data_IF_294577695229
#
_entry.id   IF_294577695229
#
_cell.length_a   1.000
_cell.length_b   1.000
_cell.length_c   1.000
_cell.angle_alpha   90.00
_cell.angle_beta   90.00
_cell.angle_gamma   90.00
#
_symmetry.space_group_name_H-M   'P 1'
#
loop_
_entity.id
_entity.type
_entity.pdbx_description
1 polymer ?
#
# COMPACT_ATOMS: atom_id res chain seq x y z
N UNK A 1 -4.54 -4.35 13.37
CA UNK A 1 -4.36 -3.37 13.80
C UNK A 1 -4.39 -2.36 13.17
N UNK A 2 -3.56 -2.40 11.93
CA UNK A 2 -3.71 -1.29 10.46
C UNK A 2 -4.95 -1.06 9.84
N UNK A 3 -5.22 -0.14 9.50
CA UNK A 3 -6.52 0.07 8.96
C UNK A 3 -5.97 0.44 7.17
N UNK A 4 -4.92 1.32 7.53
CA UNK A 4 -4.86 1.98 6.30
C UNK A 4 -3.23 1.86 5.70
N UNK A 5 -2.71 1.65 4.91
CA UNK A 5 -1.33 1.60 4.25
C UNK A 5 -0.84 2.79 2.88
N UNK A 6 -0.41 4.09 3.40
CA UNK A 6 -0.45 5.25 2.03
C UNK A 6 1.14 5.05 1.15
N UNK A 7 0.87 4.96 0.05
CA UNK A 7 2.50 5.62 -0.33
C UNK A 7 2.21 6.53 -0.69
N UNK A 8 3.53 7.74 -0.66
CA UNK A 8 3.76 8.76 -1.10
C UNK A 8 5.38 8.49 -2.23
N UNK A 9 5.12 9.50 -3.11
CA UNK A 9 6.05 9.69 -4.00
C UNK A 9 6.54 8.08 -4.72
N UNK A 10 7.57 7.85 -5.74
CA UNK A 10 7.75 7.05 -6.29
C UNK A 10 7.13 6.77 -7.85
N UNK A 11 7.11 5.45 -8.47
CA UNK A 11 6.15 5.43 -9.72
C UNK A 11 5.39 3.93 -9.02
N UNK A 12 4.24 4.38 -10.02
CA UNK A 12 3.13 2.84 -9.89
C UNK A 12 3.78 2.11 -10.68
N UNK A 13 3.83 1.19 -11.11
CA UNK A 13 4.18 -0.23 -11.91
C UNK A 13 2.81 -0.15 -13.43
N UNK A 14 2.96 0.94 -14.28
CA UNK A 14 2.08 0.87 -15.43
C UNK A 14 2.15 -0.17 -16.58
N UNK A 15 1.56 -0.81 -17.28
CA UNK A 15 1.87 -1.30 -18.51
C UNK A 15 1.69 -0.44 -19.94
N UNK A 16 2.80 0.02 -20.63
CA UNK A 16 2.47 1.47 -21.51
C UNK A 16 2.17 0.64 -22.83
N UNK A 17 0.98 1.07 -23.52
CA UNK A 17 1.02 0.19 -24.67
C UNK A 17 1.55 1.50 -25.85
N UNK A 18 1.97 1.39 -26.64
CA UNK A 18 2.91 2.45 -27.55
C UNK A 18 2.74 2.06 -28.85
N UNK A 19 1.41 2.76 -29.71
CA UNK A 19 1.06 2.35 -30.82
C UNK A 19 1.74 2.72 -32.00
N UNK A 20 1.85 1.94 -32.85
CA UNK A 20 2.91 1.89 -34.31
C UNK A 20 1.95 2.62 -35.46
N UNK A 21 1.52 3.91 -35.83
CA UNK A 21 1.00 4.72 -36.69
C UNK A 21 1.06 3.76 -37.93
N UNK A 22 2.65 3.23 -38.38
CA UNK A 22 2.75 2.78 -39.29
C UNK A 22 2.11 1.48 -40.00
N UNK A 23 2.08 0.55 -38.88
CA UNK A 23 1.67 -0.54 -38.44
C UNK A 23 -0.09 -0.80 -38.55
N UNK A 24 -0.82 0.40 -38.10
CA UNK A 24 -2.04 0.53 -37.65
C UNK A 24 -2.78 0.66 -39.10
N UNK A 25 -1.85 1.95 -39.80
CA UNK A 25 -2.19 1.97 -41.39
C UNK A 25 -2.64 1.11 -42.18
N UNK A 26 -1.20 0.22 -42.12
CA UNK A 26 -1.43 -1.10 -43.13
C UNK A 26 -2.60 -1.86 -42.33
N UNK A 27 -2.87 -1.78 -41.11
CA UNK A 27 -4.17 -2.63 -41.36
C UNK A 27 -5.69 -1.68 -40.90
N UNK A 28 -5.66 -1.09 -41.23
CA UNK A 28 -6.82 0.82 -41.87
C UNK A 28 -7.30 0.12 -39.77
N UNK A 29 -6.37 0.46 -38.88
CA UNK A 29 -7.02 0.09 -37.27
C UNK A 29 -6.62 1.79 -36.54
N UNK A 30 -7.58 2.19 -36.49
CA UNK A 30 -7.56 3.48 -35.38
C UNK A 30 -7.11 3.26 -34.23
N UNK A 31 -6.29 4.60 -33.49
CA UNK A 31 -6.25 4.70 -31.94
C UNK A 31 -7.59 4.30 -30.74
N UNK A 32 -8.30 4.69 -31.62
CA UNK A 32 -9.71 5.33 -30.62
C UNK A 32 -10.47 3.65 -30.71
N UNK A 33 -10.36 2.91 -32.06
CA UNK A 33 -10.49 1.23 -31.47
C UNK A 33 -9.87 0.95 -31.14
N UNK A 34 -8.22 0.56 -31.28
CA UNK A 34 -7.87 -0.01 -30.01
C UNK A 34 -8.05 0.62 -28.64
N UNK A 35 -8.23 1.46 -28.01
CA UNK A 35 -8.14 2.01 -26.62
C UNK A 35 -9.75 1.75 -26.51
N UNK A 36 -10.50 1.28 -27.06
CA UNK A 36 -12.70 1.22 -26.78
C UNK A 36 -12.05 -0.49 -26.67
N UNK A 37 -11.37 -1.27 -27.55
CA UNK A 37 -11.23 -2.67 -27.48
C UNK A 37 -10.24 -3.00 -25.76
N UNK A 38 -9.31 -2.01 -25.43
CA UNK A 38 -8.98 -2.07 -24.57
C UNK A 38 -9.32 -1.90 -23.01
N UNK A 39 -9.84 -0.90 -23.35
CA UNK A 39 -11.03 -0.50 -21.81
C UNK A 39 -12.08 -1.72 -21.72
N UNK A 40 -12.52 -2.40 -22.89
CA UNK A 40 -13.74 -3.13 -22.37
C UNK A 40 -12.93 -4.76 -22.79
N UNK A 41 -11.68 -4.75 -22.79
CA UNK A 41 -10.81 -5.96 -21.89
C UNK A 41 -10.57 -5.78 -20.60
N UNK A 42 -10.33 -4.84 -20.20
CA UNK A 42 -10.08 -3.78 -18.94
C UNK A 42 -10.98 -4.12 -17.81
N UNK A 43 -12.58 -4.88 -18.50
CA UNK A 43 -13.62 -5.00 -17.40
C UNK A 43 -13.84 -6.30 -16.99
N UNK A 44 -13.81 -6.89 -15.74
CA UNK A 44 -13.88 -8.12 -15.44
C UNK A 44 -15.53 -8.19 -15.59
N UNK A 45 -15.95 -9.02 -16.27
CA UNK A 45 -17.50 -9.36 -16.53
C UNK A 45 -17.62 -10.95 -15.45
N UNK A 46 -18.81 -11.09 -14.97
CA UNK A 46 -19.09 -11.86 -14.32
C UNK A 46 -19.45 -13.08 -15.49
N UNK A 47 -18.56 -14.57 -15.71
CA UNK A 47 -19.15 -15.25 -16.43
C UNK A 47 -20.27 -16.34 -16.83
N UNK A 48 -21.14 -15.54 -15.85
CA UNK A 48 -22.12 -16.52 -15.66
C UNK A 48 -22.27 -17.50 -15.06
N UNK A 49 -23.29 -18.45 -14.69
CA UNK A 49 -23.45 -19.20 -14.29
C UNK A 49 -23.75 -20.98 -14.73
N UNK A 50 -22.99 -21.49 -14.50
CA UNK A 50 -23.30 -22.81 -15.47
C UNK A 50 -23.72 -24.08 -14.45
N UNK A 51 -24.63 -24.83 -15.14
CA UNK A 51 -25.14 -25.88 -13.80
C UNK A 51 -24.37 -26.68 -14.73
N UNK A 52 -23.29 -27.65 -13.80
CA UNK A 52 -22.75 -28.96 -13.97
C UNK A 52 -22.93 -29.69 -12.78
N UNK A 53 -24.10 -31.05 -13.47
CA UNK A 53 -24.62 -31.97 -12.67
C UNK A 53 -25.47 -31.48 -11.17
N UNK A 54 -24.87 -31.41 -10.48
CA UNK A 54 -26.07 -31.46 -9.25
C UNK A 54 -25.11 -30.20 -8.29
N UNK A 55 -24.57 -29.36 -8.58
CA UNK A 55 -23.64 -28.32 -8.39
C UNK A 55 -23.57 -26.69 -9.47
N UNK A 56 -23.79 -25.59 -8.52
CA UNK A 56 -23.81 -24.61 -9.64
C UNK A 56 -22.31 -24.21 -9.11
N UNK A 57 -21.66 -24.14 -10.47
CA UNK A 57 -20.42 -23.19 -11.06
C UNK A 57 -20.50 -21.88 -11.23
N UNK A 58 -19.82 -21.39 -10.55
CA UNK A 58 -19.27 -19.54 -11.13
C UNK A 58 -18.57 -19.77 -12.07
N UNK A 59 -18.73 -19.77 -13.11
CA UNK A 59 -17.21 -19.12 -14.39
C UNK A 59 -17.31 -18.02 -14.64
N UNK A 60 -15.67 -17.33 -14.21
CA UNK A 60 -15.42 -16.09 -14.27
C UNK A 60 -14.68 -15.99 -15.76
N UNK A 61 -14.68 -15.13 -16.22
CA UNK A 61 -13.70 -14.56 -17.89
C UNK A 61 -12.59 -14.04 -16.84
N UNK A 62 -11.36 -14.00 -16.95
CA UNK A 62 -10.38 -13.03 -16.36
C UNK A 62 -10.28 -12.49 -17.57
N UNK A 63 -10.55 -10.90 -16.96
CA UNK A 63 -9.94 -9.83 -18.40
C UNK A 63 -8.83 -9.14 -18.54
N UNK A 64 -8.26 -9.59 -17.41
CA UNK A 64 -7.28 -8.47 -17.09
C UNK A 64 -5.52 -9.23 -17.08
N UNK A 65 -5.13 -8.51 -18.07
CA UNK A 65 -3.72 -9.11 -18.43
C UNK A 65 -3.07 -9.02 -17.21
N UNK A 66 -2.26 -10.15 -17.29
CA UNK A 66 -1.14 -9.59 -15.56
C UNK A 66 0.06 -9.46 -16.19
N UNK A 67 0.41 -9.45 -17.08
CA UNK A 67 1.47 -8.81 -17.36
C UNK A 67 1.67 -7.92 -19.17
N UNK A 68 2.69 -7.32 -19.42
CA UNK A 68 2.98 -6.95 -20.82
C UNK A 68 2.95 -7.89 -22.05
N UNK A 69 3.47 -9.14 -21.65
CA UNK A 69 3.56 -9.67 -22.39
C UNK A 69 2.35 -10.73 -22.63
N UNK A 70 1.45 -10.98 -22.14
CA UNK A 70 0.31 -11.49 -21.87
C UNK A 70 -0.70 -10.47 -22.75
N UNK A 71 -0.24 -9.13 -22.51
CA UNK A 71 -1.59 -8.05 -23.12
C UNK A 71 -0.56 -7.49 -24.39
N UNK A 72 0.71 -8.14 -24.67
CA UNK A 72 0.59 -8.15 -25.83
C UNK A 72 0.26 -8.94 -27.25
N UNK A 73 0.06 -10.13 -26.15
CA UNK A 73 -0.82 -11.81 -27.09
C UNK A 73 -2.11 -11.37 -27.15
N UNK A 74 -3.08 -10.13 -26.47
CA UNK A 74 -4.03 -10.46 -27.11
C UNK A 74 -4.48 -10.08 -28.10
N UNK A 75 -5.69 -10.29 -28.80
CA UNK A 75 -6.49 -10.40 -30.03
C UNK A 75 -7.09 -8.96 -30.27
N UNK A 76 -6.86 -8.06 -31.46
CA UNK A 76 -7.43 -7.41 -31.58
C UNK A 76 -8.22 -7.42 -32.76
N UNK A 77 -9.84 -6.73 -32.80
CA UNK A 77 -10.03 -7.11 -33.99
C UNK A 77 -10.04 -5.81 -34.75
N UNK A 78 -9.78 -5.83 -36.12
CA UNK A 78 -9.30 -5.56 -37.13
C UNK A 78 -10.96 -4.96 -38.31
N UNK A 79 -10.81 -4.11 -38.96
CA UNK A 79 -11.38 -4.27 -40.21
C UNK A 79 -11.92 -5.22 -41.20
N UNK A 80 -12.80 -5.85 -41.10
CA UNK A 80 -13.21 -7.24 -42.26
C UNK A 80 -13.13 -8.37 -41.31
N UNK A 81 -13.20 -8.13 -40.47
CA UNK A 81 -13.44 -9.14 -39.72
C UNK A 81 -11.73 -10.17 -38.98
N UNK A 82 -11.09 -9.63 -39.83
CA UNK A 82 -9.66 -10.28 -38.87
C UNK A 82 -8.97 -10.28 -37.45
N UNK A 83 -8.46 -10.66 -37.11
CA UNK A 83 -7.88 -10.21 -36.46
C UNK A 83 -6.15 -10.22 -35.80
N UNK A 84 -5.56 -9.49 -35.29
CA UNK A 84 -3.84 -8.78 -35.21
C UNK A 84 -3.88 -9.36 -33.33
N UNK A 85 -2.59 -9.41 -33.28
CA UNK A 85 -2.32 -9.55 -32.31
C UNK A 85 -1.73 -8.28 -31.23
N UNK A 86 -2.24 -7.68 -30.42
CA UNK A 86 -1.65 -6.68 -30.00
C UNK A 86 0.15 -5.63 -30.44
N UNK A 87 0.64 -6.59 -29.75
CA UNK A 87 2.14 -6.80 -30.21
C UNK A 87 2.37 -6.60 -31.33
N UNK A 88 1.47 -6.83 -32.21
CA UNK A 88 1.95 -6.34 -34.09
C UNK A 88 1.52 -4.96 -34.21
N UNK A 89 0.69 -4.61 -33.85
CA UNK A 89 0.60 -2.88 -33.76
C UNK A 89 0.76 -1.80 -32.81
N UNK A 90 1.29 -2.34 -31.79
CA UNK A 90 1.90 -1.80 -30.04
C UNK A 90 3.31 -2.57 -29.81
N UNK A 91 4.33 -1.56 -29.14
CA UNK A 91 5.03 -1.75 -28.40
C UNK A 91 4.28 -1.59 -26.67
N UNK A 92 4.44 -3.08 -25.92
CA UNK A 92 3.90 -3.32 -25.35
C UNK A 92 4.88 -3.70 -23.78
N UNK A 93 4.88 -3.03 -23.11
CA UNK A 93 6.33 -2.45 -22.42
C UNK A 93 5.87 -2.37 -20.61
N UNK A 94 6.43 -2.95 -19.93
CA UNK A 94 6.25 -2.91 -18.48
C UNK A 94 7.04 -1.64 -18.13
N UNK A 95 6.32 -0.47 -17.33
CA UNK A 95 7.03 0.68 -17.41
C UNK A 95 6.26 1.39 -16.14
N UNK A 96 7.41 2.10 -15.86
CA UNK A 96 7.12 3.00 -14.73
C UNK A 96 6.27 4.45 -15.12
N UNK A 97 5.10 4.53 -14.34
CA UNK A 97 3.95 5.59 -14.73
C UNK A 97 5.35 7.23 -14.58
N UNK A 98 4.93 7.89 -15.21
CA UNK A 98 4.77 8.82 -15.01
C UNK A 98 5.37 9.58 -13.95
N UNK A 99 6.22 10.21 -13.78
CA UNK A 99 6.79 10.77 -12.18
C UNK A 99 5.93 12.41 -12.00
N UNK A 100 4.50 11.83 -11.72
CA UNK A 100 3.99 13.39 -11.22
C UNK A 100 3.93 13.55 -9.93
N UNK A 101 4.34 12.77 -8.73
CA UNK A 101 5.03 13.47 -7.18
C UNK A 101 6.06 12.95 -7.35
N UNK A 102 7.07 14.24 -7.08
CA UNK A 102 8.41 14.00 -6.15
C UNK A 102 8.30 13.97 -4.99
N UNK A 103 8.58 12.88 -3.98
CA UNK A 103 8.93 12.75 -2.33
C UNK A 103 10.14 13.56 -2.14
N UNK A 104 11.12 14.17 -1.04
CA UNK A 104 12.21 14.22 -1.11
C UNK A 104 11.95 13.84 0.23
N UNK A 105 13.48 13.26 0.94
CA UNK A 105 13.62 13.35 2.40
C UNK A 105 15.39 13.67 2.65
N UNK A 106 15.42 14.50 3.15
CA UNK A 106 16.62 15.51 3.75
C UNK A 106 17.64 15.48 1.87
N UNK A 107 16.46 16.17 0.99
CA UNK A 107 17.07 16.77 -0.21
C UNK A 107 17.36 15.45 -1.10
N UNK A 108 17.27 14.34 -1.03
CA UNK A 108 17.01 12.87 -1.86
C UNK A 108 15.66 12.36 -2.20
N UNK A 109 15.33 12.16 -3.37
CA UNK A 109 14.24 10.94 -3.85
C UNK A 109 14.16 10.39 -2.76
N UNK A 110 12.74 9.67 -2.22
CA UNK A 110 12.24 9.07 -1.16
C UNK A 110 11.14 8.60 -1.61
N UNK A 111 10.48 7.12 -1.01
CA UNK A 111 9.31 6.95 -1.06
C UNK A 111 8.96 7.24 0.38
N UNK A 112 8.05 7.87 0.29
CA UNK A 112 7.24 7.52 2.23
C UNK A 112 6.14 7.05 2.45
N UNK A 113 6.00 5.82 3.85
CA UNK A 113 5.13 5.23 4.07
C UNK A 113 4.34 6.14 5.02
N UNK A 114 2.56 6.47 4.55
CA UNK A 114 1.60 6.46 5.79
C UNK A 114 0.99 5.61 6.67
N UNK A 115 1.00 5.24 7.81
CA UNK A 115 0.84 4.09 8.35
C UNK A 115 -0.76 4.53 9.14
N UNK A 116 -2.19 3.96 9.14
CA UNK A 116 -3.05 4.65 9.72
C UNK A 116 -3.58 3.14 10.61
N UNK A 117 -3.37 3.79 11.55
CA UNK A 117 -3.98 1.98 12.60
C UNK A 117 -5.81 2.17 12.65
N UNK A 118 -6.29 1.04 13.03
CA UNK A 118 -7.85 0.84 12.87
C UNK A 118 -8.43 1.55 14.16
N UNK A 119 -9.61 1.60 14.25
CA UNK A 119 -10.48 2.07 15.18
C UNK A 119 -10.43 0.90 16.66
N UNK A 120 -10.24 1.61 17.44
CA UNK A 120 -10.43 0.22 18.60
C UNK A 120 -9.05 -0.44 18.92
N UNK A 121 -8.04 -0.04 18.09
CA UNK A 121 -6.67 -0.76 18.40
C UNK A 121 -5.91 0.02 19.32
N UNK A 122 -4.79 -0.17 20.29
CA UNK A 122 -3.76 0.60 20.30
C UNK A 122 -2.69 1.02 19.48
N UNK A 123 -2.86 2.39 19.65
CA UNK A 123 -1.25 2.84 19.28
C UNK A 123 0.16 2.82 19.09
N UNK A 124 0.25 1.89 20.24
CA UNK A 124 1.92 1.36 20.69
C UNK A 124 1.52 0.03 20.00
N UNK A 125 0.75 -1.17 20.46
CA UNK A 125 0.66 -2.17 19.58
C UNK A 125 0.58 -2.35 18.25
N UNK A 126 0.11 -1.56 18.00
CA UNK A 126 0.19 -1.21 15.99
C UNK A 126 1.28 -1.02 15.71
N UNK A 127 2.28 0.40 16.24
CA UNK A 127 3.43 0.61 16.16
C UNK A 127 4.49 -0.21 16.43
N UNK A 128 4.52 -1.49 17.56
CA UNK A 128 5.41 -2.60 17.26
C UNK A 128 5.04 -3.23 16.78
N UNK A 129 4.20 -3.80 16.10
CA UNK A 129 3.76 -4.97 14.61
C UNK A 129 4.26 -4.32 13.84
N UNK A 130 4.15 -2.66 13.44
CA UNK A 130 4.59 -2.18 12.11
C UNK A 130 6.73 -2.43 12.51
N UNK A 131 6.66 -2.18 13.19
CA UNK A 131 8.57 -2.25 13.75
C UNK A 131 8.55 -3.79 13.30
N UNK A 132 8.34 -4.55 13.55
CA UNK A 132 8.35 -6.04 13.30
C UNK A 132 8.18 -6.63 12.30
N UNK A 133 7.33 -5.88 11.63
CA UNK A 133 7.10 -6.08 10.11
C UNK A 133 7.96 -5.58 9.31
N UNK A 134 8.82 -4.62 9.65
CA UNK A 134 9.81 -3.86 8.92
C UNK A 134 11.39 -4.62 9.47
N UNK A 135 11.51 -5.37 10.40
CA UNK A 135 12.60 -5.69 10.81
C UNK A 135 12.81 -6.90 10.16
N UNK A 136 11.47 -7.56 9.39
CA UNK A 136 11.97 -8.32 8.56
C UNK A 136 12.12 -8.03 7.12
N UNK A 137 11.27 -7.10 6.46
CA UNK A 137 11.67 -6.73 5.38
C UNK A 137 12.97 -6.04 5.32
N UNK A 138 13.32 -5.47 6.14
CA UNK A 138 14.86 -4.94 6.00
C UNK A 138 15.83 -6.18 5.69
N UNK A 139 15.34 -7.38 6.66
CA UNK A 139 16.80 -8.40 6.13
C UNK A 139 16.59 -9.20 5.25
N UNK A 140 15.20 -9.01 4.31
CA UNK A 140 14.90 -9.54 3.10
C UNK A 140 15.96 -8.71 1.91
N UNK A 141 15.17 -7.45 1.78
CA UNK A 141 16.20 -6.45 1.48
C UNK A 141 17.55 -5.07 1.85
N UNK A 142 18.19 -5.78 2.03
CA UNK A 142 19.46 -5.23 3.27
C UNK A 142 20.29 -3.69 2.03
N UNK A 143 19.81 -3.93 0.66
CA UNK A 143 19.88 -2.62 0.05
C UNK A 143 19.08 -1.76 0.24
N UNK A 144 17.83 -1.68 0.74
CA UNK A 144 16.96 -0.58 0.82
C UNK A 144 16.83 0.06 2.46
N UNK A 145 17.41 1.32 2.92
CA UNK A 145 17.32 2.02 3.65
C UNK A 145 16.02 2.01 4.01
N UNK A 146 15.56 2.07 5.18
CA UNK A 146 14.04 2.12 5.35
C UNK A 146 14.27 3.00 7.21
N UNK A 147 13.66 4.27 6.99
CA UNK A 147 13.70 5.20 8.30
C UNK A 147 12.21 5.62 8.82
N UNK A 148 12.07 5.72 10.09
CA UNK A 148 10.91 5.99 10.53
C UNK A 148 11.14 7.32 10.82
N UNK A 149 10.19 8.16 10.14
CA UNK A 149 10.74 9.81 9.81
C UNK A 149 9.37 10.18 11.41
N UNK A 150 8.54 10.08 11.25
CA UNK A 150 7.55 10.17 12.07
C UNK A 150 7.13 9.39 13.01
N UNK A 151 6.40 9.94 14.16
CA UNK A 151 5.24 9.08 15.27
C UNK A 151 4.56 9.70 16.22
N UNK A 152 3.28 9.76 16.26
CA UNK A 152 2.95 10.41 17.06
C UNK A 152 2.79 9.77 18.49
N UNK A 153 2.85 8.46 18.42
CA UNK A 153 3.31 7.29 19.83
C UNK A 153 4.25 7.74 20.67
N UNK A 154 5.40 7.82 19.88
CA UNK A 154 6.97 8.28 20.85
C UNK A 154 6.68 9.25 21.79
N UNK A 155 5.33 10.54 21.43
CA UNK A 155 5.06 11.51 22.53
C UNK A 155 4.41 10.94 23.49
N UNK A 156 3.31 10.31 23.24
CA UNK A 156 2.00 10.05 23.86
C UNK A 156 3.23 9.12 24.93
N UNK A 157 3.79 8.01 24.88
CA UNK A 157 4.22 7.06 25.52
C UNK A 157 5.76 7.88 26.89
N UNK A 158 6.36 8.86 26.27
CA UNK A 158 6.42 9.82 27.03
C UNK A 158 6.18 10.38 28.20
N UNK A 159 4.78 11.36 27.91
CA UNK A 159 4.58 11.65 28.55
C UNK A 159 3.76 10.80 29.43
N UNK A 160 3.31 9.66 29.46
CA UNK A 160 2.72 8.75 30.11
C UNK A 160 4.14 8.33 31.39
N UNK A 161 4.84 8.04 30.63
CA UNK A 161 6.19 7.68 32.01
C UNK A 161 6.48 8.82 32.62
N UNK A 162 6.76 10.11 31.89
CA UNK A 162 6.91 11.62 32.64
C UNK A 162 5.68 11.98 33.77
N UNK A 163 4.15 11.29 33.78
CA UNK A 163 3.38 11.57 34.68
C UNK A 163 3.47 10.30 35.96
N UNK A 164 3.89 9.15 35.13
CA UNK A 164 3.93 8.07 36.76
C UNK A 164 5.25 8.32 37.46
N UNK A 165 6.46 9.08 36.73
CA UNK A 165 7.23 9.37 37.43
C UNK A 165 7.18 10.71 38.61
N UNK A 166 6.42 11.75 37.88
CA UNK A 166 5.99 12.91 38.82
C UNK A 166 4.37 12.04 39.97
N UNK A 167 4.21 11.38 39.66
CA UNK A 167 3.15 10.51 40.38
C UNK A 167 3.65 9.94 41.52
N UNK A 168 4.86 9.37 41.13
CA UNK A 168 5.75 8.01 42.00
C UNK A 168 6.24 9.58 43.24
N UNK A 169 6.89 10.88 42.44
CA UNK A 169 8.11 11.66 43.53
C UNK A 169 6.76 12.22 44.58
N UNK A 170 5.94 12.75 43.70
CA UNK A 170 4.83 13.43 44.54
C UNK A 170 4.35 12.26 46.11
N UNK A 171 3.80 11.28 45.52
CA UNK A 171 3.31 10.43 46.29
C UNK A 171 4.71 10.53 47.59
N UNK A 172 5.97 9.78 47.11
CA UNK A 172 6.98 9.89 48.36
C UNK A 172 6.79 11.33 49.10
N UNK A 173 7.10 12.37 48.12
CA UNK A 173 6.57 13.36 49.15
C UNK A 173 5.68 14.02 49.80
N UNK A 174 4.47 13.48 49.71
CA UNK A 174 3.61 13.44 50.41
C UNK A 174 3.85 12.20 51.60
N UNK A 175 4.07 11.17 51.64
CA UNK A 175 4.69 10.87 52.70
C UNK A 175 5.42 10.81 53.82
N UNK A 176 6.73 11.25 53.13
CA UNK A 176 7.84 12.19 53.80
C UNK A 176 7.11 13.22 54.86
N UNK A 177 5.96 14.24 54.39
CA UNK A 177 5.44 15.25 54.92
C UNK A 177 4.84 14.50 56.03
N UNK A 178 3.72 13.73 55.88
CA UNK A 178 3.03 13.13 56.90
C UNK A 178 3.81 12.45 57.80
N UNK A 179 4.82 11.54 57.40
CA UNK A 179 5.97 11.09 58.34
C UNK A 179 6.33 12.11 59.65
N UNK A 180 6.84 13.18 59.01
CA UNK A 180 7.18 14.43 59.71
C UNK A 180 6.41 14.98 60.50
N UNK A 181 5.29 15.01 60.39
CA UNK A 181 4.48 15.93 61.61
C UNK A 181 3.95 14.98 62.43
N UNK A 182 3.65 13.51 62.14
CA UNK A 182 3.22 12.51 62.96
C UNK A 182 3.95 11.82 63.95
N UNK A 183 5.76 11.88 63.51
CA UNK A 183 7.18 11.19 64.08
C UNK A 183 6.98 9.71 64.14
N UNK A 184 5.94 8.93 63.79
CA UNK A 184 5.02 7.65 64.26
C UNK A 184 4.87 7.08 62.73
N UNK A 185 5.75 5.96 62.68
CA UNK A 185 5.70 5.13 61.78
C UNK A 185 4.39 3.97 60.75
N UNK A 186 4.12 4.27 62.50
CA UNK A 186 2.86 3.06 62.16
C UNK A 186 1.72 4.00 61.79
N UNK A 187 1.61 5.03 62.52
CA UNK A 187 0.34 6.33 62.30
C UNK A 187 0.41 6.63 60.58
N UNK A 188 1.72 6.60 60.06
CA UNK A 188 2.06 7.10 58.72
C UNK A 188 1.58 5.96 57.73
N UNK A 189 1.75 5.00 58.12
CA UNK A 189 1.36 3.52 57.16
C UNK A 189 -0.11 3.47 57.05
N UNK A 190 -1.05 3.48 58.25
CA UNK A 190 -2.31 3.46 58.16
C UNK A 190 -3.27 4.32 57.11
#
# INVERSE_FOLDING_TARGET
GVAQVSRYGGVSREIRVELDPARMQALGITASQVNRQLANLNVDLPGGRADLGDGEQTIRVLGNAHSAWQLAQTQIALPGGRFAKLGSIATVRDAAAEVRSLELYNGRPAISFGVARARGTSDVTVLQGVRRALAKIRKEYPAVDINQTFTSVSYTTHQYHTALEALIEGSILSVLVVWLFLRDTRATLI
#
